data_IF_241510278087
#
_entry.id   IF_241510278087
#
_cell.length_a   1.000
_cell.length_b   1.000
_cell.length_c   1.000
_cell.angle_alpha   90.00
_cell.angle_beta   90.00
_cell.angle_gamma   90.00
#
_symmetry.space_group_name_H-M   'P 1'
#
loop_
_entity.id
_entity.type
_entity.pdbx_description
1 polymer ?
#
# COMPACT_ATOMS: atom_id res chain seq x y z
N UNK A 1 15.12 25.14 -13.79
CA UNK A 1 16.31 24.76 -13.10
C UNK A 1 15.46 23.58 -12.73
N UNK A 2 16.38 22.31 -13.28
CA UNK A 2 16.51 21.22 -12.32
C UNK A 2 16.93 20.87 -11.15
N UNK A 3 17.05 20.49 -10.18
CA UNK A 3 17.68 20.36 -8.98
C UNK A 3 17.74 19.05 -9.05
N UNK A 4 19.24 18.89 -9.29
CA UNK A 4 20.14 17.38 -9.44
C UNK A 4 19.64 16.96 -8.39
N UNK A 5 19.12 16.21 -7.82
CA UNK A 5 18.53 15.75 -5.69
C UNK A 5 20.12 14.39 -6.17
N UNK A 6 21.05 14.68 -5.63
CA UNK A 6 21.80 13.42 -5.76
C UNK A 6 21.43 12.50 -4.75
N UNK A 7 22.27 11.07 -4.79
CA UNK A 7 21.87 10.19 -4.22
C UNK A 7 21.39 10.06 -2.45
N UNK A 8 22.72 11.39 -2.35
CA UNK A 8 23.23 11.38 -0.85
C UNK A 8 22.08 12.28 -0.47
N UNK A 9 21.54 13.71 -1.12
CA UNK A 9 20.57 14.17 -0.64
C UNK A 9 19.52 13.44 -0.40
N UNK A 10 18.69 11.94 -0.99
CA UNK A 10 17.64 11.11 -1.04
C UNK A 10 17.86 10.97 0.11
N UNK A 11 18.90 10.21 0.49
CA UNK A 11 19.56 9.19 1.70
C UNK A 11 19.03 10.09 3.04
N UNK A 12 19.64 11.13 2.70
CA UNK A 12 19.73 12.65 4.25
C UNK A 12 18.48 12.40 4.28
N UNK A 13 17.61 12.91 3.21
CA UNK A 13 15.90 13.07 3.42
C UNK A 13 15.34 11.98 4.20
N UNK A 14 15.08 10.78 3.56
CA UNK A 14 14.73 9.74 4.23
C UNK A 14 15.37 9.12 5.19
N UNK A 15 16.47 9.61 5.57
CA UNK A 15 16.68 9.32 7.06
C UNK A 15 16.20 10.50 8.20
N UNK A 16 16.44 11.96 7.62
CA UNK A 16 15.31 12.90 8.25
C UNK A 16 13.80 12.87 8.50
N UNK A 17 13.36 12.19 8.06
CA UNK A 17 12.24 12.14 7.65
C UNK A 17 11.86 10.42 8.73
N UNK A 18 12.25 9.62 8.06
CA UNK A 18 12.33 8.42 9.49
C UNK A 18 12.51 8.85 10.83
N UNK A 19 13.53 9.53 11.35
CA UNK A 19 13.65 10.43 12.63
C UNK A 19 12.31 11.63 13.08
N UNK A 20 11.88 12.11 12.06
CA UNK A 20 10.80 13.31 12.53
C UNK A 20 9.71 12.22 12.76
N UNK A 21 9.08 10.95 11.71
CA UNK A 21 8.20 10.44 11.96
C UNK A 21 8.01 9.47 13.88
N UNK A 22 9.76 8.88 13.80
CA UNK A 22 9.68 8.55 15.19
C UNK A 22 9.55 9.45 16.38
N UNK A 23 9.98 10.35 16.18
CA UNK A 23 10.19 11.50 17.28
C UNK A 23 8.74 12.03 17.17
N UNK A 24 7.72 12.33 16.40
CA UNK A 24 6.36 12.32 16.55
C UNK A 24 5.15 11.60 16.63
N UNK A 25 5.44 10.13 16.37
CA UNK A 25 5.21 9.08 16.92
C UNK A 25 4.77 9.08 18.57
N UNK A 26 5.66 9.37 19.13
CA UNK A 26 5.89 8.84 20.32
C UNK A 26 4.80 10.01 21.33
N UNK A 27 5.28 11.19 21.54
CA UNK A 27 3.67 12.23 21.80
C UNK A 27 2.29 11.86 21.23
N UNK A 28 2.11 11.31 19.91
CA UNK A 28 0.99 10.91 19.74
C UNK A 28 0.48 9.85 20.39
N UNK A 29 1.36 8.91 20.74
CA UNK A 29 1.16 7.35 21.49
C UNK A 29 0.78 7.92 22.67
N UNK A 30 1.46 9.33 23.43
CA UNK A 30 0.98 9.65 24.49
C UNK A 30 -0.37 9.96 24.69
N UNK A 31 -0.66 10.93 23.82
CA UNK A 31 -2.30 11.43 23.81
C UNK A 31 -3.06 10.31 23.88
N UNK A 32 -2.72 9.28 22.60
CA UNK A 32 -3.93 8.33 22.76
C UNK A 32 -3.77 7.80 23.87
N UNK A 33 -3.16 7.01 24.61
CA UNK A 33 -3.26 6.14 25.65
C UNK A 33 -3.75 7.28 26.99
N UNK A 34 -3.29 8.85 27.06
CA UNK A 34 -3.99 9.27 27.84
C UNK A 34 -5.75 9.75 27.92
N UNK A 35 -5.80 9.75 26.61
CA UNK A 35 -7.20 9.92 26.00
C UNK A 35 -8.12 8.62 26.34
N UNK A 36 -7.09 7.24 26.55
CA UNK A 36 -8.02 5.87 26.37
C UNK A 36 -7.81 6.05 27.93
N UNK A 37 -7.42 6.43 28.95
CA UNK A 37 -7.47 6.25 30.14
C UNK A 37 -8.48 7.17 30.72
N UNK A 38 -8.49 8.82 30.06
CA UNK A 38 -9.52 9.26 30.43
C UNK A 38 -10.83 8.93 29.84
N UNK A 39 -11.24 7.85 28.91
CA UNK A 39 -12.49 7.63 28.35
C UNK A 39 -12.92 6.32 29.34
N UNK A 40 -12.13 5.51 30.06
CA UNK A 40 -11.94 4.70 30.96
C UNK A 40 -12.71 5.49 32.56
N UNK A 41 -12.23 6.86 32.81
CA UNK A 41 -12.25 7.21 34.12
C UNK A 41 -13.78 7.47 33.66
N UNK A 42 -14.34 8.12 32.91
CA UNK A 42 -15.21 9.58 32.36
C UNK A 42 -16.03 8.78 31.15
N UNK A 43 -16.54 7.52 31.36
CA UNK A 43 -16.89 7.20 29.81
C UNK A 43 -18.01 7.96 29.15
N UNK A 44 -19.24 9.32 30.28
CA UNK A 44 -19.56 10.00 29.73
C UNK A 44 -19.25 10.79 28.66
N UNK A 45 -17.48 11.00 28.60
CA UNK A 45 -16.83 11.99 27.16
C UNK A 45 -16.97 11.22 25.83
N UNK A 46 -17.23 9.98 26.01
CA UNK A 46 -17.84 8.95 24.66
C UNK A 46 -18.35 9.52 24.03
N UNK A 47 -19.87 9.83 24.90
CA UNK A 47 -21.18 10.66 24.57
C UNK A 47 -21.09 11.79 23.83
N UNK A 48 -19.84 12.64 23.70
CA UNK A 48 -19.42 13.95 23.06
C UNK A 48 -19.68 13.57 21.50
N UNK A 49 -20.33 14.25 20.88
CA UNK A 49 -19.97 14.51 19.49
C UNK A 49 -18.50 14.43 18.91
N UNK A 50 -17.71 15.41 19.55
CA UNK A 50 -16.04 15.91 20.22
C UNK A 50 -15.31 14.81 19.83
N UNK A 51 -15.68 13.86 20.58
CA UNK A 51 -14.61 12.37 21.27
C UNK A 51 -14.80 11.92 19.76
N UNK A 52 -15.43 11.18 18.77
CA UNK A 52 -15.05 10.47 17.67
C UNK A 52 -14.26 11.17 16.99
N UNK A 53 -14.71 12.58 16.25
CA UNK A 53 -13.98 13.80 15.49
C UNK A 53 -12.51 13.54 16.65
N UNK A 54 -12.33 14.06 17.44
CA UNK A 54 -10.68 13.73 18.49
C UNK A 54 -10.04 12.08 17.77
N UNK A 55 -10.97 11.10 17.88
CA UNK A 55 -10.37 10.22 17.72
C UNK A 55 -10.06 9.48 16.19
N UNK A 56 -10.79 10.06 15.54
CA UNK A 56 -10.50 9.79 14.27
C UNK A 56 -9.33 10.48 13.56
N UNK A 57 -9.28 12.17 13.84
CA UNK A 57 -8.09 12.95 13.99
C UNK A 57 -6.83 12.37 14.18
N UNK A 58 -7.11 11.70 15.71
CA UNK A 58 -5.91 10.94 15.89
C UNK A 58 -6.01 9.97 15.41
N UNK A 59 -6.22 9.17 14.86
CA UNK A 59 -6.19 7.74 14.08
C UNK A 59 -5.49 7.96 12.25
N UNK A 60 -6.09 8.98 11.70
CA UNK A 60 -5.75 9.89 10.80
C UNK A 60 -3.98 9.89 10.81
N UNK A 61 -3.84 10.86 11.72
CA UNK A 61 -2.30 11.40 12.30
C UNK A 61 -1.17 10.33 12.30
N UNK A 62 -1.68 8.85 13.00
CA UNK A 62 -1.02 8.34 13.68
C UNK A 62 -0.99 7.07 11.88
N UNK A 63 -1.93 7.15 10.91
CA UNK A 63 -1.74 6.61 9.58
C UNK A 63 -0.75 7.12 8.88
N UNK A 64 -1.13 9.10 8.79
CA UNK A 64 0.44 9.77 8.07
C UNK A 64 1.48 9.33 8.59
N UNK A 65 1.69 8.86 9.77
CA UNK A 65 3.08 9.00 10.28
C UNK A 65 3.31 7.71 10.05
N UNK A 66 2.67 6.49 9.85
CA UNK A 66 3.04 5.10 9.62
C UNK A 66 3.65 5.01 7.82
N UNK A 67 2.94 5.98 6.70
CA UNK A 67 3.17 5.87 5.77
C UNK A 67 4.21 6.78 5.59
N UNK A 68 4.72 7.48 6.12
CA UNK A 68 6.05 8.44 6.47
C UNK A 68 7.06 7.31 6.81
N UNK A 69 6.79 6.74 7.99
CA UNK A 69 7.79 5.91 8.01
C UNK A 69 8.08 5.00 7.08
N UNK A 70 6.98 3.61 6.52
CA UNK A 70 7.30 3.20 5.38
C UNK A 70 8.38 3.87 4.15
N UNK A 71 7.55 5.00 3.56
CA UNK A 71 8.31 5.40 2.53
C UNK A 71 9.82 5.65 2.88
N UNK A 72 10.01 6.50 4.19
CA UNK A 72 11.76 6.13 4.28
C UNK A 72 12.33 4.63 4.58
N UNK A 73 11.29 3.51 4.71
CA UNK A 73 12.06 2.39 4.69
C UNK A 73 11.98 1.57 3.60
N UNK A 74 11.12 2.06 2.01
CA UNK A 74 10.74 1.09 1.30
C UNK A 74 11.83 0.36 0.69
N UNK A 75 13.13 1.36 0.32
CA UNK A 75 14.26 0.51 -0.26
C UNK A 75 14.92 -0.97 0.71
N UNK A 76 14.39 -1.04 2.22
CA UNK A 76 15.34 -2.08 2.83
C UNK A 76 14.71 -3.09 2.68
N UNK A 77 15.14 -4.42 2.08
CA UNK A 77 14.55 -5.59 1.91
C UNK A 77 15.19 -6.78 2.25
N UNK A 78 14.79 -7.39 2.91
CA UNK A 78 15.49 -9.20 3.03
C UNK A 78 14.76 -10.27 2.52
N UNK A 79 15.43 -10.05 1.50
CA UNK A 79 15.16 -11.39 0.47
C UNK A 79 15.33 -12.84 0.84
N UNK A 80 14.05 -13.64 0.67
CA UNK A 80 14.19 -15.02 1.15
C UNK A 80 13.60 -15.74 0.13
N UNK A 81 13.92 -17.35 -0.33
CA UNK A 81 13.12 -17.63 -1.25
C UNK A 81 11.48 -18.47 -0.90
N UNK A 82 10.73 -17.87 -1.82
CA UNK A 82 9.42 -17.90 -1.27
C UNK A 82 8.47 -18.52 -2.51
N UNK A 83 7.78 -19.53 -2.56
CA UNK A 83 6.55 -20.08 -3.01
C UNK A 83 5.60 -18.69 -3.13
N UNK A 84 5.61 -18.36 -4.65
CA UNK A 84 4.67 -17.37 -4.85
C UNK A 84 3.55 -17.45 -4.56
N UNK A 85 2.60 -18.24 -5.34
CA UNK A 85 1.46 -19.06 -5.00
C UNK A 85 0.77 -19.46 -4.00
N UNK A 86 1.79 -19.76 -3.19
CA UNK A 86 1.08 -19.92 -1.54
C UNK A 86 1.21 -18.67 -1.01
N UNK A 87 2.32 -17.94 -1.06
CA UNK A 87 2.19 -16.47 -0.36
C UNK A 87 0.99 -15.53 -0.61
N UNK A 88 0.57 -15.63 -1.85
CA UNK A 88 -0.45 -15.09 -2.67
C UNK A 88 -1.81 -14.91 -2.09
N UNK A 89 -1.72 -16.20 -2.13
CA UNK A 89 -3.08 -17.15 -1.43
C UNK A 89 -3.03 -16.92 -0.30
N UNK A 90 -2.28 -16.97 0.54
CA UNK A 90 -1.79 -16.37 1.76
C UNK A 90 -2.22 -14.67 2.86
N UNK A 91 -1.67 -13.94 1.63
CA UNK A 91 -1.92 -13.19 1.85
C UNK A 91 -3.61 -12.30 1.63
N UNK A 92 -4.22 -12.53 0.23
CA UNK A 92 -4.89 -12.64 -0.21
C UNK A 92 -6.44 -13.06 0.81
N UNK A 93 -6.35 -14.04 1.56
CA UNK A 93 -7.39 -14.58 2.34
C UNK A 93 -7.46 -14.15 3.82
N UNK A 94 -6.46 -13.47 4.13
CA UNK A 94 -6.58 -12.37 5.00
C UNK A 94 -7.34 -11.02 4.82
N UNK A 95 -7.35 -10.79 3.59
CA UNK A 95 -8.64 -10.02 2.97
C UNK A 95 -9.98 -10.01 2.61
N UNK A 96 -10.03 -11.41 2.48
CA UNK A 96 -11.60 -11.52 1.86
C UNK A 96 -12.73 -11.42 2.76
N UNK A 97 -12.66 -11.60 4.25
CA UNK A 97 -13.51 -10.96 5.07
C UNK A 97 -13.77 -9.59 4.75
N UNK A 98 -12.89 -8.41 4.68
CA UNK A 98 -13.22 -7.01 4.53
C UNK A 98 -13.74 -6.69 3.16
N UNK A 99 -12.92 -7.80 2.06
CA UNK A 99 -13.84 -7.39 0.78
C UNK A 99 -15.37 -7.84 0.82
N UNK A 100 -15.45 -8.65 1.50
CA UNK A 100 -17.07 -9.46 1.39
C UNK A 100 -18.11 -8.96 2.21
N UNK A 101 -17.79 -7.95 3.19
CA UNK A 101 -18.04 -7.07 3.82
C UNK A 101 -18.60 -5.27 3.00
N UNK A 102 -17.36 -5.44 2.31
CA UNK A 102 -17.59 -4.26 1.60
C UNK A 102 -18.24 -4.49 0.20
N UNK A 103 -18.96 -5.92 0.12
CA UNK A 103 -19.77 -6.52 -1.21
C UNK A 103 -18.75 -5.99 -2.84
N UNK A 104 -17.29 -6.86 -2.10
CA UNK A 104 -16.81 -6.43 -3.75
C UNK A 104 -16.01 -8.24 -3.65
N UNK A 105 -16.35 -8.47 -4.85
CA UNK A 105 -15.81 -9.69 -5.06
C UNK A 105 -14.54 -10.05 -5.40
N UNK A 106 -13.70 -11.08 -4.92
CA UNK A 106 -12.07 -11.35 -5.11
C UNK A 106 -11.92 -12.75 -5.84
N UNK A 107 -11.49 -12.68 -7.13
CA UNK A 107 -11.30 -13.75 -7.63
C UNK A 107 -9.49 -13.81 -7.65
N UNK A 108 -9.33 -15.19 -7.84
CA UNK A 108 -7.65 -15.22 -7.47
C UNK A 108 -7.26 -16.53 -8.87
N UNK A 109 -6.42 -16.51 -9.52
CA UNK A 109 -6.24 -17.40 -10.07
C UNK A 109 -4.63 -17.47 -10.32
N UNK A 110 -4.10 -18.68 -10.18
CA UNK A 110 -3.09 -18.97 -9.77
C UNK A 110 -2.42 -20.20 -11.09
N UNK A 111 -1.48 -19.65 -11.73
CA UNK A 111 -0.95 -20.70 -12.71
C UNK A 111 0.70 -20.43 -11.85
N UNK A 112 0.68 -22.49 -12.02
CA UNK A 112 1.63 -23.34 -11.75
C UNK A 112 2.96 -22.29 -11.72
N UNK A 113 3.83 -22.12 -11.25
CA UNK A 113 4.99 -21.41 -10.75
C UNK A 113 5.85 -22.26 -10.13
N UNK A 114 6.98 -23.06 -11.07
CA UNK A 114 7.58 -24.00 -10.46
C UNK A 114 8.83 -23.80 -9.53
N UNK A 115 9.24 -22.73 -9.68
CA UNK A 115 10.35 -21.91 -8.80
C UNK A 115 10.62 -20.97 -7.74
N UNK A 116 10.81 -21.09 -6.97
CA UNK A 116 10.44 -19.99 -5.72
C UNK A 116 11.09 -18.09 -6.32
N UNK A 117 10.48 -17.64 -5.79
CA UNK A 117 11.39 -16.14 -5.95
C UNK A 117 11.66 -15.63 -4.99
N UNK A 118 12.58 -14.82 -4.74
CA UNK A 118 13.09 -14.16 -3.48
C UNK A 118 12.37 -12.87 -3.59
N UNK A 119 12.26 -12.87 -2.60
CA UNK A 119 11.02 -11.34 -2.05
C UNK A 119 11.31 -11.54 -0.32
N UNK A 120 11.50 -10.31 0.27
CA UNK A 120 10.54 -10.26 1.28
C UNK A 120 9.33 -10.06 2.09
N UNK A 121 8.55 -10.95 2.76
CA UNK A 121 7.26 -11.10 2.86
C UNK A 121 7.07 -10.45 3.42
N UNK A 122 6.89 -9.55 4.10
CA UNK A 122 6.68 -8.41 4.83
C UNK A 122 6.34 -7.04 4.07
N UNK A 123 7.51 -6.71 2.83
CA UNK A 123 7.72 -5.30 2.37
C UNK A 123 6.49 -5.71 1.00
N UNK A 124 6.48 -7.28 0.52
CA UNK A 124 5.50 -7.65 -0.33
C UNK A 124 3.93 -7.87 0.01
N UNK A 125 3.82 -7.81 1.18
CA UNK A 125 2.40 -8.17 1.74
C UNK A 125 2.25 -6.49 1.79
N UNK A 126 2.71 -5.75 2.04
CA UNK A 126 2.48 -4.38 2.09
C UNK A 126 2.10 -3.18 0.63
N UNK A 127 3.21 -4.22 0.08
CA UNK A 127 2.85 -3.93 -1.98
C UNK A 127 1.65 -4.26 -2.43
N UNK A 128 0.83 -5.54 -1.72
CA UNK A 128 -0.75 -5.85 -1.92
C UNK A 128 -1.32 -5.30 -1.36
N UNK A 129 -1.46 -5.37 0.11
CA UNK A 129 -2.34 -4.28 0.46
C UNK A 129 -2.60 -3.08 0.29
N UNK A 130 -1.47 -2.56 0.07
CA UNK A 130 -2.08 -1.18 -0.72
C UNK A 130 -2.71 -1.09 -2.32
N UNK A 131 -2.29 -1.84 -2.77
CA UNK A 131 -2.85 -2.14 -4.23
C UNK A 131 -4.43 -2.62 -3.92
N UNK A 132 -4.98 -3.20 -3.25
CA UNK A 132 -6.02 -3.94 -2.93
C UNK A 132 -6.86 -2.68 -2.12
N UNK A 133 -6.61 -2.03 -1.04
CA UNK A 133 -6.98 -0.94 -0.81
C UNK A 133 -7.44 0.27 -1.60
N UNK A 134 -6.64 0.11 -2.46
CA UNK A 134 -6.63 1.43 -4.11
C UNK A 134 -7.48 0.97 -4.74
N UNK A 135 -7.54 -0.29 -4.80
CA UNK A 135 -8.87 -0.94 -6.06
C UNK A 135 -10.30 -0.68 -5.11
N UNK A 136 -10.28 -1.38 -3.90
CA UNK A 136 -11.16 -1.15 -3.17
C UNK A 136 -12.24 0.50 -2.95
N UNK A 137 -10.99 1.24 -2.77
CA UNK A 137 -11.23 2.74 -2.73
C UNK A 137 -11.73 3.47 -3.95
N UNK A 138 -11.40 2.88 -5.01
CA UNK A 138 -11.71 3.23 -6.86
C UNK A 138 -12.80 2.53 -6.83
N UNK A 139 -13.51 1.51 -6.00
CA UNK A 139 -14.94 0.74 -6.57
C UNK A 139 -15.95 1.58 -5.76
N UNK A 140 -17.18 2.32 -6.65
CA UNK A 140 -18.11 3.48 -5.85
C UNK A 140 -19.30 2.80 -6.38
N UNK A 141 -19.39 1.33 -6.74
CA UNK A 141 -20.67 1.23 -7.46
C UNK A 141 -20.71 -0.42 -7.34
N UNK A 142 -22.44 -1.12 -7.25
CA UNK A 142 -22.73 -2.28 -6.81
C UNK A 142 -22.02 -3.36 -7.98
N UNK A 143 -21.69 -4.55 -7.57
CA UNK A 143 -20.98 -4.98 -8.23
C UNK A 143 -19.41 -5.27 -8.30
N UNK A 144 -18.82 -4.60 -7.06
CA UNK A 144 -17.01 -4.13 -7.37
C UNK A 144 -16.62 -5.74 -7.60
N UNK A 145 -15.37 -5.93 -8.33
CA UNK A 145 -14.81 -6.55 -8.52
C UNK A 145 -13.59 -6.71 -8.51
N UNK A 146 -12.13 -7.10 -7.93
CA UNK A 146 -10.66 -7.16 -7.82
C UNK A 146 -10.32 -8.89 -8.13
N UNK A 147 -9.76 -8.98 -9.70
CA UNK A 147 -9.28 -10.31 -9.68
C UNK A 147 -7.79 -9.63 -9.81
N UNK A 148 -7.10 -10.96 -9.32
CA UNK A 148 -5.73 -11.37 -8.81
C UNK A 148 -5.01 -12.63 -9.65
N UNK A 149 -4.29 -12.20 -10.70
CA UNK A 149 -3.39 -13.28 -11.41
C UNK A 149 -1.78 -13.28 -11.00
N UNK A 150 -1.77 -14.57 -11.00
CA UNK A 150 -0.50 -15.19 -10.91
C UNK A 150 0.37 -15.79 -11.85
N UNK A 151 0.96 -15.46 -12.79
CA UNK A 151 1.28 -15.81 -14.15
C UNK A 151 2.95 -15.93 -14.08
N UNK A 152 3.09 -16.89 -14.85
CA UNK A 152 5.03 -16.85 -14.87
C UNK A 152 5.25 -16.16 -16.02
N UNK A 153 6.44 -15.35 -15.53
CA UNK A 153 7.24 -14.79 -16.96
C UNK A 153 8.66 -15.25 -16.79
N UNK A 154 9.29 -14.57 -18.09
CA UNK A 154 10.62 -15.63 -19.02
C UNK A 154 11.61 -15.52 -17.80
N UNK A 155 11.38 -14.64 -16.63
CA UNK A 155 13.18 -14.40 -16.03
C UNK A 155 12.22 -14.63 -14.81
N UNK A 156 10.74 -14.71 -14.18
CA UNK A 156 10.66 -14.72 -12.93
C UNK A 156 8.58 -14.79 -13.14
N UNK A 157 8.16 -13.88 -11.99
CA UNK A 157 6.90 -14.04 -12.27
C UNK A 157 5.81 -12.67 -12.62
N UNK A 158 4.62 -12.48 -12.82
CA UNK A 158 3.73 -11.51 -12.89
C UNK A 158 2.78 -11.88 -12.13
N UNK A 159 2.51 -10.71 -11.09
CA UNK A 159 1.42 -10.58 -10.16
C UNK A 159 0.53 -9.58 -10.88
N UNK A 160 -0.55 -9.87 -11.45
CA UNK A 160 -1.34 -8.87 -11.76
C UNK A 160 -2.60 -8.83 -10.94
N UNK A 161 -2.83 -7.12 -10.32
CA UNK A 161 -4.43 -6.78 -9.35
C UNK A 161 -4.73 -5.89 -10.29
N UNK A 162 -6.08 -6.57 -10.80
CA UNK A 162 -7.13 -5.85 -11.50
C UNK A 162 -8.50 -5.64 -10.94
N UNK A 163 -8.96 -3.92 -10.64
CA UNK A 163 -10.67 -4.04 -10.39
C UNK A 163 -11.24 -3.45 -11.71
N UNK A 164 -12.15 -2.96 -11.14
CA UNK A 164 -13.71 -2.71 -12.58
C UNK A 164 -14.45 -1.15 -11.65
N UNK A 165 -13.28 -0.40 -11.09
CA UNK A 165 -13.59 0.55 -10.32
C UNK A 165 -13.39 1.93 -11.56
N UNK A 166 -13.68 3.22 -10.88
CA UNK A 166 -13.87 4.39 -11.54
C UNK A 166 -12.31 4.63 -12.52
N UNK A 167 -11.31 3.63 -12.91
CA UNK A 167 -10.35 3.87 -13.54
C UNK A 167 -9.56 5.14 -13.62
N UNK A 168 -8.55 5.34 -14.46
CA UNK A 168 -8.17 6.93 -14.13
C UNK A 168 -7.64 7.37 -15.90
N UNK A 169 -7.72 8.29 -15.85
CA UNK A 169 -7.38 9.67 -16.73
C UNK A 169 -5.49 9.19 -17.28
N UNK A 170 -5.41 9.64 -18.49
CA UNK A 170 -3.81 9.14 -18.99
C UNK A 170 -2.96 9.91 -18.44
N UNK A 171 -2.80 11.00 -17.75
CA UNK A 171 -2.48 12.25 -16.88
C UNK A 171 -2.12 11.59 -15.54
N UNK A 172 -3.45 11.19 -15.43
CA UNK A 172 -3.10 10.20 -13.71
C UNK A 172 -2.11 9.09 -13.75
N UNK A 173 -2.22 8.47 -14.64
CA UNK A 173 -1.40 7.16 -14.92
C UNK A 173 -0.27 7.54 -14.93
N UNK A 174 0.16 8.84 -15.02
CA UNK A 174 1.72 9.40 -15.96
C UNK A 174 2.15 9.93 -13.94
N UNK A 175 1.35 10.51 -13.55
CA UNK A 175 2.00 10.61 -12.54
C UNK A 175 1.45 10.24 -10.81
N UNK A 176 0.86 9.13 -11.24
CA UNK A 176 0.76 7.72 -9.94
C UNK A 176 1.35 7.61 -9.18
N UNK A 177 2.76 7.55 -9.88
CA UNK A 177 4.19 6.90 -8.53
C UNK A 177 4.65 8.04 -8.67
N UNK A 178 4.61 9.68 -8.08
CA UNK A 178 5.30 10.55 -7.98
C UNK A 178 4.90 11.18 -6.41
N UNK A 179 5.62 11.64 -5.93
CA UNK A 179 5.48 11.46 -4.33
C UNK A 179 4.26 12.70 -4.24
N UNK A 180 3.50 12.49 -3.30
CA UNK A 180 3.10 13.28 -2.56
C UNK A 180 1.57 13.91 -3.76
N UNK A 181 1.69 13.24 -4.88
CA UNK A 181 0.03 13.34 -5.87
C UNK A 181 -0.79 12.79 -5.16
N UNK A 182 -1.83 13.30 -5.33
CA UNK A 182 -3.29 12.05 -5.16
C UNK A 182 -3.98 12.95 -5.52
N UNK A 183 -5.26 11.83 -5.87
CA UNK A 183 -6.49 12.59 -6.57
C UNK A 183 -7.61 12.33 -5.61
N UNK A 184 -7.21 11.74 -4.47
CA UNK A 184 -8.33 11.25 -3.71
C UNK A 184 -8.35 12.20 -2.11
N UNK A 185 -9.53 12.91 -2.03
CA UNK A 185 -9.84 14.15 -1.19
C UNK A 185 -8.52 13.74 0.51
N UNK A 186 -8.38 12.80 0.96
CA UNK A 186 -7.65 12.21 2.18
C UNK A 186 -6.44 11.28 1.65
N UNK A 187 -6.27 11.28 0.49
CA UNK A 187 -4.86 10.58 0.18
C UNK A 187 -3.66 11.43 0.64
N UNK A 188 -2.69 10.62 0.68
CA UNK A 188 -1.22 11.18 0.89
C UNK A 188 -0.18 11.47 -0.16
N UNK A 189 -0.88 10.70 -1.01
CA UNK A 189 0.20 10.10 -2.26
C UNK A 189 1.52 9.74 -1.89
N UNK A 190 1.37 9.07 -0.81
CA UNK A 190 2.72 8.06 -0.71
C UNK A 190 2.81 6.73 -0.97
N UNK A 191 1.34 5.81 -0.70
CA UNK A 191 1.66 4.45 -0.96
C UNK A 191 1.45 3.82 -2.27
N UNK A 192 1.30 4.44 -3.35
CA UNK A 192 1.75 3.84 -4.74
C UNK A 192 3.42 3.90 -5.07
N UNK A 193 4.07 4.94 -4.05
CA UNK A 193 5.32 5.46 -4.34
C UNK A 193 6.40 4.35 -3.10
N UNK A 194 5.61 4.01 -2.22
CA UNK A 194 6.25 2.77 -1.51
C UNK A 194 6.14 1.86 -2.16
N UNK A 195 5.09 1.59 -2.66
CA UNK A 195 4.82 0.34 -3.76
C UNK A 195 5.54 -0.26 -4.83
N UNK A 196 5.97 1.15 -5.64
CA UNK A 196 7.01 1.51 -6.49
C UNK A 196 8.80 1.13 -6.27
N UNK A 197 8.80 1.52 -4.60
CA UNK A 197 10.17 1.74 -4.32
C UNK A 197 10.64 -0.29 -3.85
N UNK A 198 9.40 0.10 -2.88
CA UNK A 198 9.29 -2.10 -2.51
C UNK A 198 9.93 -2.84 -3.75
N UNK A 199 9.22 -2.59 -5.29
CA UNK A 199 9.11 -3.87 -5.95
C UNK A 199 9.98 -3.07 -6.45
N UNK A 200 10.97 -2.07 -6.56
CA UNK A 200 12.73 -1.67 -7.06
C UNK A 200 13.67 -2.33 -6.30
N UNK A 201 13.27 -2.23 -4.99
CA UNK A 201 14.61 -3.02 -4.07
C UNK A 201 14.26 -4.76 -4.51
N UNK A 202 13.23 -5.46 -4.67
CA UNK A 202 12.98 -6.45 -4.94
C UNK A 202 13.61 -6.67 -6.67
N UNK A 203 14.03 -5.89 -7.37
CA UNK A 203 15.13 -5.77 -8.62
C UNK A 203 13.74 -5.64 -9.67
N UNK A 204 12.75 -5.73 -9.12
CA UNK A 204 11.32 -5.66 -9.90
C UNK A 204 10.83 -4.67 -10.66
N UNK A 205 9.83 -4.49 -11.39
CA UNK A 205 9.03 -3.57 -12.08
C UNK A 205 7.67 -3.19 -11.84
N UNK A 206 6.70 -2.36 -11.79
CA UNK A 206 5.67 -2.30 -11.82
C UNK A 206 5.11 -1.50 -12.85
N UNK A 207 4.11 -1.93 -13.46
CA UNK A 207 3.42 -0.76 -14.57
C UNK A 207 1.76 -0.70 -14.35
N UNK A 208 1.07 0.01 -15.16
CA UNK A 208 -0.31 0.60 -14.79
C UNK A 208 -1.20 -0.02 -16.52
N UNK A 209 -2.23 -0.08 -16.28
CA UNK A 209 -2.87 0.05 -17.34
C UNK A 209 -4.54 0.64 -16.74
N UNK A 210 -5.22 1.65 -17.10
CA UNK A 210 -6.18 2.30 -16.91
C UNK A 210 -6.99 2.88 -17.99
N UNK A 211 -8.48 2.81 -17.64
CA UNK A 211 -9.09 3.45 -18.64
C UNK A 211 -10.15 3.69 -17.71
N UNK A 212 -10.53 5.74 -17.91
CA UNK A 212 -12.05 6.00 -17.00
C UNK A 212 -13.12 5.54 -17.54
N UNK A 213 -13.79 4.77 -16.28
CA UNK A 213 -14.94 3.94 -16.08
C UNK A 213 -15.05 2.73 -16.42
N UNK A 214 -13.75 2.03 -16.86
CA UNK A 214 -13.49 0.85 -16.95
C UNK A 214 -12.35 -0.14 -15.90
N UNK A 215 -11.95 0.86 -14.94
CA UNK A 215 -11.03 0.06 -14.08
C UNK A 215 -9.65 0.14 -14.09
N UNK A 216 -8.57 -0.30 -13.33
CA UNK A 216 -7.35 -0.14 -13.15
C UNK A 216 -6.99 -1.74 -13.34
N UNK A 217 -5.66 -2.11 -13.74
CA UNK A 217 -4.90 -3.25 -13.48
C UNK A 217 -3.31 -2.74 -13.72
N UNK A 218 -2.62 -3.23 -12.18
CA UNK A 218 -1.47 -3.28 -12.11
C UNK A 218 -0.67 -4.10 -12.31
N UNK A 219 0.29 -4.67 -13.01
CA UNK A 219 1.33 -5.55 -13.07
C UNK A 219 2.85 -5.40 -12.47
N UNK A 220 3.17 -5.94 -11.74
CA UNK A 220 4.15 -6.42 -10.45
C UNK A 220 5.29 -7.63 -11.16
N UNK A 221 6.31 -7.44 -11.20
CA UNK A 221 6.59 -8.06 -12.30
C UNK A 221 8.34 -8.29 -11.64
N UNK A 222 8.35 -9.66 -11.10
CA UNK A 222 9.46 -10.38 -10.22
C UNK A 222 10.49 -11.15 -10.67
N UNK A 223 11.66 -10.92 -10.25
CA UNK A 223 12.55 -12.08 -11.64
C UNK A 223 12.87 -12.98 -10.19
N UNK A 224 13.11 -13.90 -10.73
CA UNK A 224 12.61 -15.24 -10.11
C UNK A 224 14.42 -15.41 -9.10
N UNK A 225 15.31 -15.02 -9.15
CA UNK A 225 16.87 -14.40 -8.59
C UNK A 225 17.02 -13.31 -8.16
N UNK A 226 17.64 -12.60 -7.21
CA UNK A 226 18.28 -11.29 -7.60
C UNK A 226 19.36 -11.56 -7.97
N UNK A 227 19.30 -10.99 -9.35
CA UNK A 227 21.18 -11.07 -9.47
C UNK A 227 22.28 -10.08 -8.80
#
# INVERSE_FOLDING_TARGET
>A
MQIEITKQSEKDFRFLLSRLSHEIRNPVTLINSELQLMASSHPELCSYRQWDSLMDNLEYVKELLKELSDFSHAQTVTLVPVNPAEFLTTVLSCQKNTLDYLGIRLEIHVEHTSSPVFLDRIKMRQVIFNLIKNSCEAIDQPGGKIIVNLIPADSGICICIKDNGCGMTHKQTENIFHPFITYKPEGTGLGLVVTAEIISAHHGQIRVSSTPGQGSAFYIYLPASPE
#
